data_IF_498575961840
#
_entry.id   IF_498575961840
#
_cell.length_a   1.000
_cell.length_b   1.000
_cell.length_c   1.000
_cell.angle_alpha   90.00
_cell.angle_beta   90.00
_cell.angle_gamma   90.00
#
_symmetry.space_group_name_H-M   'P 1'
#
loop_
_entity.id
_entity.type
_entity.pdbx_description
1 polymer ?
#
# COMPACT_ATOMS: atom_id res chain seq x y z
N UNK A 1 3.54 26.50 -13.07
CA UNK A 1 3.49 24.77 -12.19
C UNK A 1 4.72 24.12 -11.98
N UNK A 2 4.84 24.18 -11.01
CA UNK A 2 6.32 22.93 -10.15
C UNK A 2 5.84 21.56 -10.45
N UNK A 3 6.73 20.89 -11.04
CA UNK A 3 7.19 19.85 -11.23
C UNK A 3 6.35 19.25 -9.90
N UNK A 4 5.22 18.57 -10.17
CA UNK A 4 5.39 17.57 -8.74
C UNK A 4 6.26 16.34 -8.41
N UNK A 5 7.29 16.75 -7.55
CA UNK A 5 8.20 15.30 -7.14
C UNK A 5 7.79 14.62 -6.60
N UNK A 6 8.57 13.05 -6.38
CA UNK A 6 8.32 11.95 -5.99
C UNK A 6 8.20 12.07 -4.33
N UNK A 7 8.64 13.15 -3.67
CA UNK A 7 8.63 13.29 -2.33
C UNK A 7 6.94 13.38 -2.05
N UNK A 8 5.99 13.94 -2.74
CA UNK A 8 4.80 14.15 -2.92
C UNK A 8 3.92 12.98 -2.09
N UNK A 9 4.48 11.69 -2.76
CA UNK A 9 3.61 10.06 -1.89
C UNK A 9 4.18 10.57 -0.53
N UNK A 10 3.36 9.26 0.46
CA UNK A 10 4.70 8.92 1.76
C UNK A 10 5.27 8.01 1.64
N UNK A 11 6.57 7.51 2.23
CA UNK A 11 6.81 6.19 2.44
C UNK A 11 6.34 4.89 3.01
N UNK A 12 6.44 4.04 2.29
CA UNK A 12 5.42 2.83 2.73
C UNK A 12 6.10 2.08 3.93
N UNK A 13 5.73 2.48 4.82
CA UNK A 13 6.51 1.43 5.92
C UNK A 13 5.86 0.24 7.05
N UNK A 14 4.47 0.67 6.51
CA UNK A 14 3.53 -0.63 7.61
C UNK A 14 2.07 -0.50 7.06
N UNK A 15 1.51 -1.53 7.42
CA UNK A 15 0.34 -2.14 6.39
C UNK A 15 -0.95 -0.83 6.87
N UNK A 16 -0.61 -0.38 8.17
CA UNK A 16 -1.37 0.71 8.30
C UNK A 16 -1.56 1.81 6.89
N UNK A 17 -0.25 1.92 6.64
CA UNK A 17 -0.53 3.31 6.00
C UNK A 17 -0.73 3.29 4.45
N UNK A 18 -0.87 1.76 4.24
CA UNK A 18 -0.59 1.18 2.69
C UNK A 18 -2.22 1.72 2.06
N UNK A 19 -3.33 1.83 2.40
CA UNK A 19 -4.54 2.23 1.95
C UNK A 19 -4.69 4.32 1.59
N UNK A 20 -3.88 4.86 2.16
CA UNK A 20 -3.60 5.92 2.27
C UNK A 20 -2.53 6.13 0.94
N UNK A 21 -1.21 5.40 1.11
CA UNK A 21 0.23 5.09 0.35
C UNK A 21 -0.13 4.81 -1.59
N UNK A 22 -0.97 4.28 -1.18
CA UNK A 22 -2.01 3.46 -2.75
C UNK A 22 -2.23 3.90 -3.31
N UNK A 23 -3.22 4.69 -2.57
CA UNK A 23 -3.92 6.45 -3.13
C UNK A 23 -3.01 6.93 -3.77
N UNK A 24 -2.18 7.57 -3.11
CA UNK A 24 -1.00 8.64 -3.34
C UNK A 24 -0.41 8.52 -4.35
N UNK A 25 0.20 7.05 -4.47
CA UNK A 25 0.83 6.14 -5.37
C UNK A 25 0.36 6.41 -6.71
N UNK A 26 -0.92 5.67 -7.13
CA UNK A 26 -1.80 6.10 -7.91
C UNK A 26 -1.66 7.10 -8.74
N UNK A 27 -2.20 8.42 -7.83
CA UNK A 27 -2.56 9.41 -8.45
C UNK A 27 -0.96 10.08 -9.06
N UNK A 28 0.22 9.75 -8.19
CA UNK A 28 1.53 10.07 -8.89
C UNK A 28 1.75 9.60 -10.02
N UNK A 29 1.65 8.30 -10.02
CA UNK A 29 2.36 7.27 -11.53
C UNK A 29 1.12 7.88 -12.79
N UNK A 30 -0.32 8.05 -11.99
CA UNK A 30 -1.12 8.69 -13.34
C UNK A 30 -0.61 10.51 -14.04
N UNK A 31 -0.11 10.67 -13.00
CA UNK A 31 0.61 12.37 -12.72
C UNK A 31 1.80 12.08 -14.43
N UNK A 32 2.63 11.38 -13.93
CA UNK A 32 3.92 10.66 -14.69
C UNK A 32 3.77 9.74 -15.85
N UNK A 33 2.48 9.60 -16.35
CA UNK A 33 2.68 8.32 -17.19
C UNK A 33 2.85 7.49 -16.73
N UNK A 34 2.80 6.74 -15.61
CA UNK A 34 3.06 4.89 -15.84
C UNK A 34 2.35 4.17 -15.05
N UNK A 35 1.50 5.08 -14.73
CA UNK A 35 0.07 4.15 -14.09
C UNK A 35 0.13 2.64 -14.86
N UNK A 36 0.09 2.70 -16.22
CA UNK A 36 -0.08 2.12 -17.12
C UNK A 36 0.53 0.29 -16.82
N UNK A 37 1.59 0.79 -16.24
CA UNK A 37 2.57 -0.03 -16.25
C UNK A 37 2.36 -0.94 -14.94
N UNK A 38 1.21 -0.86 -13.98
CA UNK A 38 0.92 -1.52 -12.69
C UNK A 38 -0.39 -2.92 -13.40
N UNK A 39 -0.23 -2.72 -15.02
CA UNK A 39 -0.91 -3.35 -15.43
C UNK A 39 -0.28 -4.62 -16.41
N UNK A 40 -1.07 -5.60 -16.59
CA UNK A 40 0.04 -6.36 -17.81
C UNK A 40 0.28 -5.50 -19.00
N UNK A 41 1.54 -5.16 -20.10
CA UNK A 41 1.89 -5.17 -20.89
C UNK A 41 3.58 -5.84 -21.51
N UNK A 42 3.32 -5.22 -22.35
CA UNK A 42 4.62 -5.97 -23.28
C UNK A 42 5.47 -4.90 -23.24
N UNK A 43 6.75 -5.47 -22.69
CA UNK A 43 7.86 -5.17 -22.71
C UNK A 43 9.18 -4.61 -23.62
N UNK A 44 8.42 -4.88 -24.92
CA UNK A 44 8.89 -4.63 -26.08
C UNK A 44 8.67 -3.25 -26.77
N UNK A 45 7.21 -2.85 -26.09
CA UNK A 45 6.58 -1.57 -26.50
C UNK A 45 7.29 -0.56 -25.99
N UNK A 46 8.11 1.00 -26.63
CA UNK A 46 8.67 1.62 -26.17
C UNK A 46 7.89 2.38 -24.54
N UNK A 47 6.93 2.97 -25.28
CA UNK A 47 6.16 3.37 -24.00
C UNK A 47 6.04 2.75 -22.92
N UNK A 48 5.21 1.16 -23.31
CA UNK A 48 5.89 0.38 -22.05
C UNK A 48 6.57 0.34 -21.37
N UNK A 49 7.83 0.09 -21.89
CA UNK A 49 9.02 0.25 -21.37
C UNK A 49 9.72 1.66 -20.37
N UNK A 50 8.95 2.76 -20.89
CA UNK A 50 9.16 3.53 -20.39
C UNK A 50 8.26 4.16 -18.82
N UNK A 51 7.21 4.00 -19.41
CA UNK A 51 6.37 3.59 -17.78
C UNK A 51 6.47 2.76 -16.65
N UNK A 52 7.04 1.63 -17.10
CA UNK A 52 7.59 0.59 -16.39
C UNK A 52 8.71 1.25 -15.58
N UNK A 53 9.61 1.72 -16.26
CA UNK A 53 11.09 2.10 -15.81
C UNK A 53 10.41 3.76 -14.75
N UNK A 54 9.76 4.32 -15.08
CA UNK A 54 9.06 5.08 -14.18
C UNK A 54 8.73 4.61 -12.97
N UNK A 55 7.56 3.54 -13.17
CA UNK A 55 6.90 3.18 -12.03
C UNK A 55 8.19 2.33 -11.09
N UNK A 56 8.61 1.72 -11.44
CA UNK A 56 9.82 1.12 -10.75
C UNK A 56 10.43 1.85 -9.81
N UNK A 57 10.81 3.30 -10.74
CA UNK A 57 11.61 3.93 -9.43
C UNK A 57 10.98 5.04 -8.79
N UNK A 58 10.02 4.91 -8.85
CA UNK A 58 9.17 5.10 -8.01
C UNK A 58 8.43 4.58 -6.79
N UNK A 59 8.77 3.26 -7.20
CA UNK A 59 8.31 2.07 -6.26
C UNK A 59 9.16 1.82 -5.35
N UNK A 60 10.45 1.77 -5.85
CA UNK A 60 11.71 1.64 -5.18
C UNK A 60 11.81 3.00 -4.25
N UNK A 61 12.28 4.15 -4.56
CA UNK A 61 11.69 5.67 -3.64
C UNK A 61 11.05 5.65 -2.88
N UNK A 62 9.27 5.34 -2.58
CA UNK A 62 8.35 4.77 -2.05
C UNK A 62 7.97 4.16 -0.58
N UNK A 63 9.16 3.35 -1.11
CA UNK A 63 9.61 1.55 -0.40
C UNK A 63 10.50 1.85 0.75
N UNK A 64 9.60 1.24 1.96
CA UNK A 64 10.91 1.52 3.06
C UNK A 64 12.21 0.36 2.65
N UNK A 65 13.31 0.96 3.13
CA UNK A 65 14.71 -0.02 2.75
C UNK A 65 14.44 -1.54 2.96
N UNK A 66 13.59 -1.58 4.29
CA UNK A 66 13.35 -2.85 5.07
C UNK A 66 12.51 -3.85 4.20
N UNK A 67 11.83 -3.16 2.95
CA UNK A 67 11.01 -4.16 2.12
C UNK A 67 11.18 -4.08 1.07
N UNK A 68 12.44 -3.57 0.48
CA UNK A 68 12.97 -3.75 -0.67
C UNK A 68 13.20 -5.00 -1.48
N UNK A 69 13.69 -5.93 -0.55
CA UNK A 69 13.46 -7.59 -0.81
C UNK A 69 12.12 -8.19 -1.74
N UNK A 70 10.72 -7.63 -1.42
CA UNK A 70 9.66 -7.24 -1.93
C UNK A 70 9.74 -6.90 -3.94
N UNK A 71 10.66 -6.09 -3.89
CA UNK A 71 11.04 -5.27 -4.96
C UNK A 71 11.76 -6.15 -6.31
N UNK A 72 12.87 -6.79 -6.19
CA UNK A 72 13.45 -7.73 -6.75
C UNK A 72 13.34 -9.35 -6.81
N UNK A 73 13.99 -9.96 -7.66
CA UNK A 73 14.08 -10.99 -7.82
C UNK A 73 15.44 -12.04 -7.97
N UNK A 74 15.66 -13.19 -8.67
CA UNK A 74 16.97 -13.65 -8.79
C UNK A 74 16.39 -14.34 -9.86
N UNK A 75 17.42 -13.21 -11.12
CA UNK A 75 17.22 -13.94 -12.40
C UNK A 75 18.46 -14.68 -12.74
N UNK A 76 19.09 -15.89 -12.96
CA UNK A 76 20.24 -16.44 -13.37
C UNK A 76 20.96 -16.23 -12.15
N UNK A 77 21.01 -16.30 -10.72
CA UNK A 77 21.65 -15.64 -9.79
C UNK A 77 22.06 -14.17 -9.19
N UNK A 78 21.63 -13.83 -10.56
CA UNK A 78 21.77 -12.09 -10.25
C UNK A 78 20.38 -11.16 -9.31
N UNK A 79 20.17 -10.51 -8.41
CA UNK A 79 19.36 -9.69 -8.42
C UNK A 79 18.89 -8.78 -8.94
N UNK A 80 17.51 -8.61 -9.85
CA UNK A 80 17.57 -7.88 -10.60
C UNK A 80 15.62 -7.11 -10.43
N UNK A 81 15.68 -6.09 -9.78
CA UNK A 81 14.37 -5.08 -9.75
C UNK A 81 13.15 -5.52 -10.94
N UNK A 82 12.01 -6.60 -10.48
CA UNK A 82 11.12 -6.75 -10.72
C UNK A 82 10.19 -5.67 -11.56
N UNK A 83 9.23 -6.24 -12.67
CA UNK A 83 8.37 -5.28 -13.32
C UNK A 83 7.52 -4.41 -12.52
N UNK A 84 7.25 -3.23 -12.92
CA UNK A 84 6.61 -2.51 -12.13
C UNK A 84 5.24 -2.96 -11.55
N UNK A 85 4.10 -3.70 -12.47
CA UNK A 85 2.99 -4.66 -12.24
C UNK A 85 3.25 -5.72 -10.61
N UNK A 86 4.72 -6.72 -11.09
CA UNK A 86 4.97 -7.14 -9.83
C UNK A 86 5.11 -7.19 -8.38
N UNK A 87 5.89 -5.36 -8.78
CA UNK A 87 6.35 -4.95 -7.48
C UNK A 87 5.33 -4.81 -6.69
N UNK A 88 4.11 -3.95 -7.68
CA UNK A 88 2.85 -3.43 -6.88
C UNK A 88 1.67 -4.69 -6.62
N UNK A 89 1.84 -5.83 -7.27
CA UNK A 89 0.99 -6.65 -6.83
C UNK A 89 1.78 -7.54 -5.52
N UNK A 90 3.45 -7.66 -5.05
CA UNK A 90 3.43 -7.81 -3.83
C UNK A 90 3.53 -7.32 -2.38
N UNK A 91 3.39 -5.69 -3.18
CA UNK A 91 3.20 -5.20 -1.92
C UNK A 91 1.68 -4.82 -1.41
N UNK A 92 1.04 -4.93 -2.26
CA UNK A 92 -0.39 -5.05 -2.57
C UNK A 92 -0.92 -6.11 -1.24
N UNK A 93 -0.25 -7.46 -1.59
CA UNK A 93 -0.01 -8.70 -1.05
C UNK A 93 0.19 -8.30 0.54
N UNK A 94 1.52 -7.57 0.73
CA UNK A 94 2.47 -7.50 1.59
C UNK A 94 1.35 -6.64 2.87
N UNK A 95 1.15 -5.75 2.36
CA UNK A 95 0.79 -4.37 3.34
C UNK A 95 -0.95 -4.37 2.95
N UNK A 96 -1.28 -4.71 2.08
CA UNK A 96 -3.37 -4.97 1.59
C UNK A 96 -4.00 -6.07 2.32
N UNK A 97 -3.40 -7.17 2.77
CA UNK A 97 -4.17 -7.95 3.89
C UNK A 97 -4.34 -6.58 5.59
N UNK A 98 -5.16 -6.64 5.75
CA UNK A 98 -5.51 -6.29 7.47
C UNK A 98 -4.84 -6.41 8.26
N UNK A 99 -3.94 -6.37 8.94
CA UNK A 99 -3.14 -6.73 9.92
C UNK A 99 -4.16 -7.88 10.79
N UNK A 100 -4.12 -8.96 11.19
CA UNK A 100 -5.53 -9.41 11.57
C UNK A 100 -5.17 -9.43 13.13
N UNK A 101 -4.17 -9.48 13.59
CA UNK A 101 -3.89 -9.19 15.21
C UNK A 101 -4.56 -7.46 15.12
N UNK A 102 -4.28 -6.40 14.78
CA UNK A 102 -4.71 -5.34 14.23
C UNK A 102 -6.18 -4.94 14.30
N UNK A 103 -6.61 -5.54 13.36
CA UNK A 103 -8.11 -6.48 13.16
C UNK A 103 -8.63 -6.64 14.54
N UNK A 104 -8.13 -7.58 15.10
CA UNK A 104 -8.87 -8.40 16.18
C UNK A 104 -8.91 -7.70 17.54
N UNK A 105 -7.80 -6.65 17.38
CA UNK A 105 -7.38 -5.60 18.29
C UNK A 105 -8.68 -4.47 18.42
N UNK A 106 -8.64 -4.23 17.23
CA UNK A 106 -9.87 -2.84 17.02
C UNK A 106 -11.18 -3.90 16.71
N UNK A 107 -11.34 -4.59 16.96
CA UNK A 107 -12.78 -5.54 17.29
C UNK A 107 -13.08 -5.97 18.94
N UNK A 108 -11.88 -6.32 19.73
CA UNK A 108 -11.68 -6.45 20.95
C UNK A 108 -11.96 -5.36 21.72
N UNK A 109 -11.55 -4.24 20.92
CA UNK A 109 -11.62 -2.69 21.46
C UNK A 109 -13.25 -2.41 21.61
N UNK A 110 -13.14 -2.30 20.28
CA UNK A 110 -15.07 -1.80 19.91
C UNK A 110 -16.23 -2.38 20.93
N UNK A 111 -16.09 -4.17 20.96
CA UNK A 111 -17.32 -5.28 22.03
C UNK A 111 -16.54 -5.12 23.92
N UNK A 112 -15.51 -4.37 24.12
CA UNK A 112 -14.82 -3.73 25.35
C UNK A 112 -15.30 -2.73 25.64
N UNK A 113 -15.49 -1.72 24.43
CA UNK A 113 -16.28 -0.23 24.53
C UNK A 113 -17.79 -0.64 24.97
N UNK A 114 -18.59 -1.46 24.26
CA UNK A 114 -20.17 -2.37 24.70
C UNK A 114 -20.02 -3.28 26.22
N UNK A 115 -18.88 -3.54 26.95
CA UNK A 115 -19.36 -3.62 27.97
C UNK A 115 -20.06 -2.86 29.18
N UNK A 116 -21.26 -3.28 28.99
CA UNK A 116 -22.21 -2.51 29.84
C UNK A 116 -22.11 -2.27 31.68
N UNK A 117 -21.75 -1.32 31.75
CA UNK A 117 -21.28 -0.79 33.48
C UNK A 117 -22.18 -2.06 34.06
N UNK A 118 -21.59 -2.80 34.88
CA UNK A 118 -22.38 -3.88 35.34
C UNK A 118 -22.93 -3.31 37.27
N UNK A 119 -22.51 -2.16 37.22
CA UNK A 119 -23.25 -1.02 38.26
C UNK A 119 -24.36 -0.67 37.61
N UNK A 120 -24.77 -0.42 36.46
CA UNK A 120 -25.85 0.53 36.22
C UNK A 120 -26.85 -0.36 35.77
N UNK A 121 -27.80 -0.05 35.69
CA UNK A 121 -29.53 -0.98 35.56
C UNK A 121 -29.09 -0.63 33.71
N UNK A 122 -29.91 -1.81 33.55
CA UNK A 122 -30.17 -2.01 31.50
C UNK A 122 -30.89 -0.74 31.54
N UNK A 123 -32.13 -0.30 32.15
CA UNK A 123 -33.26 1.00 31.76
C UNK A 123 -32.33 2.12 31.20
N UNK A 124 -31.02 2.71 31.85
CA UNK A 124 -30.42 3.75 31.85
C UNK A 124 -29.58 3.72 30.98
N UNK A 125 -29.20 2.31 30.32
CA UNK A 125 -28.58 2.81 29.55
C UNK A 125 -28.66 2.59 28.09
N UNK A 126 -30.38 2.17 28.04
CA UNK A 126 -31.14 1.79 26.69
C UNK A 126 -31.62 3.22 26.38
N UNK A 127 -31.53 4.34 26.86
CA UNK A 127 -32.30 5.95 26.81
C UNK A 127 -31.18 6.70 25.91
N UNK A 128 -30.72 6.41 25.41
CA UNK A 128 -29.37 6.52 24.37
C UNK A 128 -29.13 6.12 23.05
N UNK A 129 -30.53 5.36 22.48
CA UNK A 129 -30.35 5.20 21.06
C UNK A 129 -31.63 6.33 20.47
#
# INVERSE_FOLDING_TARGET
MSEPKADSVSVLKKSSDYKVWSSQMLGYLTFIEADEALLAGDLKNTEYKKANTRAKGVLLMRTDNSFHHLLYEKVNGVEVMKSAKDMWALLKTHFGRPDTAFVWSQFSSLIKSREMDENKPMQDQISKI
#
